data_IF_987690147846
#
_entry.id   IF_987690147846
#
_cell.length_a   1.000
_cell.length_b   1.000
_cell.length_c   1.000
_cell.angle_alpha   90.00
_cell.angle_beta   90.00
_cell.angle_gamma   90.00
#
_symmetry.space_group_name_H-M   'P 1'
#
loop_
_entity.id
_entity.type
_entity.pdbx_description
1 polymer ?
#
# COMPACT_ATOMS: atom_id res chain seq x y z
N UNK A 1 -18.84 19.40 25.27
CA UNK A 1 -17.41 18.52 24.92
C UNK A 1 -17.91 18.34 23.41
N UNK A 2 -16.69 18.83 22.89
CA UNK A 2 -16.58 19.33 21.12
C UNK A 2 -16.84 17.97 20.85
N UNK A 3 -17.71 17.22 20.26
CA UNK A 3 -17.30 15.59 19.44
C UNK A 3 -16.61 16.01 18.26
N UNK A 4 -14.78 15.76 18.54
CA UNK A 4 -14.33 16.11 17.46
C UNK A 4 -14.37 14.04 16.55
N UNK A 5 -15.48 14.57 15.61
CA UNK A 5 -15.83 13.51 14.86
C UNK A 5 -14.59 12.69 14.59
N UNK A 6 -14.47 12.21 14.07
CA UNK A 6 -13.40 10.73 13.36
C UNK A 6 -13.02 11.45 12.32
N UNK A 7 -11.84 11.67 11.69
CA UNK A 7 -11.45 11.71 10.61
C UNK A 7 -11.20 10.60 9.52
N UNK A 8 -12.13 10.81 8.74
CA UNK A 8 -12.02 9.45 7.64
C UNK A 8 -11.19 9.86 6.63
N UNK A 9 -10.13 8.26 6.27
CA UNK A 9 -9.32 8.44 5.17
C UNK A 9 -9.65 7.46 4.87
N UNK A 10 -9.09 6.77 3.44
CA UNK A 10 -9.30 6.07 2.03
C UNK A 10 -7.71 5.68 1.85
N UNK A 11 -7.51 4.35 1.98
CA UNK A 11 -6.84 4.00 0.82
C UNK A 11 -6.88 2.93 -0.48
N UNK A 12 -6.29 3.05 -1.60
CA UNK A 12 -6.70 2.61 -2.47
C UNK A 12 -5.18 1.38 -2.64
N UNK A 13 -5.45 0.43 -2.47
CA UNK A 13 -4.34 -0.82 -1.94
C UNK A 13 -4.21 -1.14 -3.92
N UNK A 14 -3.39 -0.91 -3.98
CA UNK A 14 -3.18 -1.32 -5.68
C UNK A 14 -2.16 -2.99 -5.61
N UNK A 15 -2.85 -4.08 -5.68
CA UNK A 15 -2.34 -5.76 -5.95
C UNK A 15 -2.26 -6.04 -7.31
N UNK A 16 -0.95 -6.60 -7.68
CA UNK A 16 -0.22 -7.27 -8.18
C UNK A 16 -1.02 -8.56 -8.70
N UNK A 17 -2.48 -8.72 -8.53
CA UNK A 17 -2.89 -10.06 -8.83
C UNK A 17 -4.45 -9.85 -8.99
N UNK A 18 -4.88 -10.21 -10.12
CA UNK A 18 -6.45 -10.17 -10.27
C UNK A 18 -6.87 -11.03 -10.93
N UNK A 19 -6.29 -12.38 -11.70
CA UNK A 19 -6.67 -13.88 -12.03
C UNK A 19 -7.19 -14.62 -10.77
N UNK A 20 -6.68 -14.94 -9.83
CA UNK A 20 -7.24 -15.62 -8.79
C UNK A 20 -7.86 -14.89 -7.76
N UNK A 21 -9.18 -14.90 -8.05
CA UNK A 21 -9.91 -14.19 -6.79
C UNK A 21 -10.14 -14.35 -5.95
N UNK A 22 -10.11 -15.54 -5.11
CA UNK A 22 -9.70 -15.50 -3.86
C UNK A 22 -8.27 -15.45 -3.14
N UNK A 23 -7.41 -14.73 -3.82
CA UNK A 23 -6.47 -14.26 -3.56
C UNK A 23 -6.32 -12.89 -2.83
N UNK A 24 -7.13 -11.93 -3.65
CA UNK A 24 -7.90 -10.94 -3.71
C UNK A 24 -8.93 -10.82 -2.79
N UNK A 25 -9.36 -11.35 -2.98
CA UNK A 25 -10.34 -11.72 -1.63
C UNK A 25 -10.14 -11.79 -0.36
N UNK A 26 -8.94 -12.43 0.50
CA UNK A 26 -7.55 -12.60 1.11
C UNK A 26 -7.80 -11.75 2.02
N UNK A 27 -6.95 -11.00 0.54
CA UNK A 27 -6.17 -9.52 0.95
C UNK A 27 -7.24 -8.95 1.79
N UNK A 28 -8.80 -8.42 1.30
CA UNK A 28 -9.79 -7.80 1.29
C UNK A 28 -9.97 -8.31 2.94
N UNK A 29 -10.39 -9.47 3.10
CA UNK A 29 -10.30 -9.60 4.47
C UNK A 29 -9.63 -9.52 5.18
N UNK A 30 -8.46 -9.65 5.00
CA UNK A 30 -7.07 -9.60 6.24
C UNK A 30 -7.35 -7.67 6.19
N UNK A 31 -7.73 -7.14 5.72
CA UNK A 31 -7.86 -5.67 5.98
C UNK A 31 -8.52 -5.58 6.84
N UNK A 32 -9.55 -6.16 7.37
CA UNK A 32 -10.70 -5.98 8.47
C UNK A 32 -10.30 -6.86 9.83
N UNK A 33 -9.14 -6.80 9.62
CA UNK A 33 -8.85 -7.55 10.92
C UNK A 33 -7.33 -7.24 11.65
N UNK A 34 -7.17 -7.37 13.03
CA UNK A 34 -5.90 -6.62 13.67
C UNK A 34 -5.11 -8.14 13.54
N UNK A 35 -3.99 -7.85 14.43
CA UNK A 35 -3.01 -8.61 14.48
C UNK A 35 -3.26 -10.35 15.27
N UNK A 36 -4.59 -10.13 16.20
CA UNK A 36 -4.87 -11.22 16.54
C UNK A 36 -6.41 -11.56 15.78
N UNK A 37 -6.30 -11.10 14.58
CA UNK A 37 -7.71 -11.58 13.93
C UNK A 37 -9.06 -11.16 14.62
N UNK A 38 -9.07 -10.29 15.32
CA UNK A 38 -10.15 -9.74 15.52
C UNK A 38 -11.05 -8.62 14.25
N UNK A 39 -11.88 -8.51 14.07
CA UNK A 39 -12.39 -7.69 13.69
C UNK A 39 -11.91 -5.86 13.94
N UNK A 40 -11.57 -5.08 13.01
CA UNK A 40 -11.85 -3.66 13.21
C UNK A 40 -13.09 -3.23 12.82
N UNK A 41 -13.43 -1.91 13.91
CA UNK A 41 -14.73 -2.02 13.84
C UNK A 41 -14.83 -0.36 12.89
N UNK A 42 -13.72 0.58 12.77
CA UNK A 42 -13.53 1.30 11.91
C UNK A 42 -12.74 1.38 11.03
N UNK A 43 -12.76 0.24 10.33
CA UNK A 43 -12.27 -0.41 8.97
C UNK A 43 -13.55 -0.98 8.28
N UNK A 44 -13.69 -0.63 7.04
CA UNK A 44 -14.26 -1.05 5.71
C UNK A 44 -13.79 -1.16 4.43
N UNK A 45 -14.22 -1.85 3.53
CA UNK A 45 -14.09 -2.32 2.44
C UNK A 45 -14.91 -1.72 1.60
N UNK A 46 -14.71 -0.69 0.81
CA UNK A 46 -15.88 -0.10 0.23
C UNK A 46 -15.77 -0.64 -1.49
N UNK A 47 -14.95 -0.76 -1.97
CA UNK A 47 -15.16 -1.57 -3.21
C UNK A 47 -13.94 -2.59 -3.74
N UNK A 48 -13.67 -3.89 -4.39
CA UNK A 48 -12.76 -4.15 -5.31
C UNK A 48 -12.84 -4.47 -6.67
N UNK A 49 -11.98 -3.70 -7.33
CA UNK A 49 -12.16 -3.44 -8.40
C UNK A 49 -10.77 -4.44 -9.32
N UNK A 50 -11.14 -4.82 -10.01
CA UNK A 50 -10.04 -6.81 -11.04
C UNK A 50 -9.96 -6.22 -11.99
N UNK A 51 -8.62 -5.80 -13.04
CA UNK A 51 -8.52 -6.10 -14.28
C UNK A 51 -7.47 -7.36 -14.64
N UNK A 52 -8.34 -8.27 -15.06
CA UNK A 52 -7.59 -9.62 -15.24
C UNK A 52 -6.36 -9.57 -16.32
N UNK A 53 -6.82 -8.85 -17.68
CA UNK A 53 -5.65 -8.53 -18.39
C UNK A 53 -5.06 -7.74 -18.05
N UNK A 54 -4.62 -7.00 -17.46
CA UNK A 54 -3.49 -5.83 -16.79
C UNK A 54 -2.94 -7.16 -15.87
N UNK A 55 -3.89 -7.75 -14.80
CA UNK A 55 -3.58 -8.59 -13.33
C UNK A 55 -3.41 -7.89 -12.27
N UNK A 56 -4.27 -6.77 -11.99
CA UNK A 56 -4.08 -5.82 -11.22
C UNK A 56 -5.60 -5.62 -10.65
N UNK A 57 -5.51 -5.61 -9.34
CA UNK A 57 -6.43 -5.15 -8.60
C UNK A 57 -6.26 -4.11 -7.55
N UNK A 58 -8.07 -3.08 -7.53
CA UNK A 58 -7.67 -2.00 -6.72
C UNK A 58 -8.49 -2.53 -5.72
N UNK A 59 -8.04 -2.65 -4.39
CA UNK A 59 -8.79 -2.70 -3.10
C UNK A 59 -9.02 -0.92 -2.07
N UNK A 60 -9.98 -0.31 -2.31
CA UNK A 60 -11.07 0.77 -1.64
C UNK A 60 -11.33 0.53 -0.23
N UNK A 61 -10.38 0.67 0.71
CA UNK A 61 -10.80 0.81 2.44
C UNK A 61 -10.78 2.06 2.70
N UNK A 62 -11.85 2.53 3.56
CA UNK A 62 -12.18 3.06 4.25
C UNK A 62 -11.95 2.91 6.03
N UNK A 63 -11.45 4.04 6.38
CA UNK A 63 -11.09 3.70 8.09
C UNK A 63 -10.64 4.98 8.86
N UNK A 64 -10.75 5.34 9.89
CA UNK A 64 -10.71 6.19 10.48
C UNK A 64 -8.99 6.53 10.51
N UNK A 65 -8.41 8.06 9.88
CA UNK A 65 -6.79 7.91 10.14
C UNK A 65 -6.09 7.25 11.11
N UNK A 66 -5.98 7.13 12.22
CA UNK A 66 -5.43 6.64 13.15
C UNK A 66 -5.32 5.27 12.73
N UNK A 67 -6.23 4.18 11.79
CA UNK A 67 -6.57 3.02 12.11
C UNK A 67 -5.67 2.79 10.11
N UNK A 68 -5.51 3.49 9.34
CA UNK A 68 -4.63 3.78 7.93
C UNK A 68 -2.83 3.75 8.65
N UNK A 69 -2.70 2.96 8.69
CA UNK A 69 -0.88 2.85 8.89
C UNK A 69 -0.40 3.81 7.51
N UNK A 70 0.58 4.22 8.46
CA UNK A 70 1.98 4.93 7.65
C UNK A 70 2.67 4.31 6.85
N UNK A 71 3.87 4.66 5.85
CA UNK A 71 4.85 3.56 5.11
C UNK A 71 5.65 3.06 5.88
N UNK A 72 5.87 3.96 7.21
CA UNK A 72 6.65 3.62 8.50
C UNK A 72 5.98 2.66 9.65
N UNK A 73 4.71 2.50 9.18
CA UNK A 73 4.01 1.54 10.25
C UNK A 73 3.74 0.18 9.23
N UNK A 74 3.81 0.31 7.96
CA UNK A 74 4.06 -0.89 6.97
C UNK A 74 5.54 -1.66 7.35
N UNK A 75 6.32 -0.65 7.29
CA UNK A 75 8.04 -1.10 6.98
C UNK A 75 8.20 -1.54 8.69
N UNK A 76 7.28 -1.44 9.73
CA UNK A 76 7.40 -1.43 11.04
C UNK A 76 6.55 -3.01 11.68
N UNK A 77 5.72 -3.56 11.04
CA UNK A 77 4.43 -4.39 10.97
C UNK A 77 4.95 -5.73 9.88
N UNK A 78 5.24 -5.51 8.64
CA UNK A 78 5.66 -6.38 7.88
C UNK A 78 7.04 -6.44 7.63
N UNK A 79 8.07 -7.74 8.38
CA UNK A 79 9.50 -7.97 8.07
C UNK A 79 9.90 -7.54 6.72
N UNK A 80 10.82 -7.47 6.46
CA UNK A 80 11.39 -7.83 4.78
C UNK A 80 10.44 -6.76 3.56
N UNK A 81 9.50 -5.73 4.14
CA UNK A 81 9.28 -4.93 2.90
C UNK A 81 10.02 -4.03 2.82
N UNK A 82 10.02 -3.46 1.49
CA UNK A 82 10.83 -2.66 0.92
C UNK A 82 9.89 -1.35 -0.06
N UNK A 83 9.77 -0.15 0.57
CA UNK A 83 9.05 1.01 0.61
C UNK A 83 9.83 2.15 -0.20
N UNK A 84 8.77 2.73 -1.25
CA UNK A 84 9.19 4.12 -2.18
C UNK A 84 7.81 5.14 -1.81
N UNK A 85 8.52 6.17 -1.40
CA UNK A 85 7.54 7.24 -1.39
C UNK A 85 7.30 8.19 -2.73
N UNK A 86 6.24 8.62 -3.19
CA UNK A 86 5.69 9.63 -3.67
C UNK A 86 4.68 10.44 -3.62
N UNK A 87 4.76 11.97 -4.50
CA UNK A 87 3.87 12.71 -4.44
C UNK A 87 3.81 13.36 -3.18
N UNK A 88 2.80 13.68 -2.25
CA UNK A 88 3.06 14.57 -1.17
C UNK A 88 4.09 13.59 0.13
N UNK A 89 4.06 12.50 -0.36
CA UNK A 89 4.72 11.70 0.58
C UNK A 89 6.34 11.58 0.85
N UNK A 90 6.74 12.22 -0.56
CA UNK A 90 8.24 12.44 -1.34
C UNK A 90 8.83 13.96 -1.13
N UNK A 91 9.30 14.33 0.35
CA UNK A 91 9.78 15.52 0.75
C UNK A 91 10.70 15.27 0.38
N UNK A 92 11.87 16.57 -0.06
CA UNK A 92 10.90 17.69 -0.65
C UNK A 92 10.47 17.84 -1.91
N UNK A 93 11.04 16.77 -2.80
CA UNK A 93 10.69 17.14 -4.41
C UNK A 93 9.54 16.37 -4.67
N UNK A 94 8.74 16.13 -3.73
CA UNK A 94 7.57 15.44 -4.37
C UNK A 94 6.90 15.02 -5.40
N UNK A 95 7.97 14.04 -6.20
CA UNK A 95 8.41 13.32 -7.62
C UNK A 95 6.70 12.52 -7.49
N UNK A 96 6.09 12.83 -9.01
CA UNK A 96 5.12 12.31 -9.22
C UNK A 96 4.93 10.39 -8.67
N UNK A 97 4.49 9.63 -8.97
CA UNK A 97 4.32 8.24 -9.24
C UNK A 97 5.63 7.44 -10.37
N UNK A 98 5.27 8.08 -11.70
CA UNK A 98 5.94 8.16 -13.21
C UNK A 98 7.22 8.17 -12.31
N UNK A 99 7.76 9.42 -12.12
CA UNK A 99 9.14 9.92 -11.67
C UNK A 99 9.86 9.31 -10.92
N UNK A 100 9.23 8.36 -9.89
CA UNK A 100 9.90 7.62 -9.17
C UNK A 100 10.03 6.19 -9.62
N UNK A 101 9.07 5.32 -10.32
CA UNK A 101 9.33 4.29 -11.07
C UNK A 101 10.29 4.45 -12.09
N UNK A 102 10.29 5.45 -12.77
CA UNK A 102 11.53 6.11 -13.62
C UNK A 102 12.99 6.05 -13.06
N UNK A 103 13.33 6.78 -12.19
CA UNK A 103 14.04 6.45 -11.12
C UNK A 103 14.80 5.37 -10.41
N UNK A 104 13.55 4.34 -10.21
CA UNK A 104 13.75 3.03 -9.95
C UNK A 104 13.95 2.11 -10.86
N UNK A 105 13.86 2.36 -12.43
CA UNK A 105 14.54 1.65 -13.27
C UNK A 105 12.79 0.72 -13.30
N UNK A 106 11.89 1.28 -12.91
CA UNK A 106 9.92 0.27 -13.24
C UNK A 106 9.94 -0.19 -13.95
N UNK A 107 10.34 0.01 -15.34
CA UNK A 107 10.10 -0.46 -16.54
C UNK A 107 11.25 -1.25 -17.19
N UNK A 108 12.55 -1.61 -16.41
CA UNK A 108 13.22 -2.39 -17.10
C UNK A 108 13.62 -3.68 -16.51
N UNK A 109 14.51 -4.69 -17.00
CA UNK A 109 14.56 -5.51 -16.16
C UNK A 109 15.63 -5.59 -14.97
N UNK A 110 15.59 -5.97 -14.07
CA UNK A 110 16.37 -5.37 -12.54
C UNK A 110 16.91 -6.05 -12.13
N UNK A 111 18.04 -6.04 -11.68
CA UNK A 111 18.50 -6.55 -10.41
C UNK A 111 18.10 -6.02 -9.08
N UNK A 112 17.46 -6.46 -8.18
CA UNK A 112 16.80 -6.13 -6.75
C UNK A 112 17.76 -5.64 -5.82
N UNK A 113 18.87 -6.25 -5.92
CA UNK A 113 20.13 -5.90 -5.44
C UNK A 113 20.28 -4.51 -5.43
N UNK A 114 20.25 -3.62 -6.64
CA UNK A 114 20.09 -2.50 -6.62
C UNK A 114 19.80 -1.41 -6.09
N UNK A 115 18.46 -2.08 -6.29
CA UNK A 115 17.29 -0.68 -5.68
C UNK A 115 17.37 -0.76 -3.99
N UNK A 116 17.41 0.91 -4.28
CA UNK A 116 17.33 1.19 -2.87
C UNK A 116 15.82 1.53 -2.49
N UNK A 117 15.20 1.76 -1.50
CA UNK A 117 14.13 1.76 -1.22
C UNK A 117 14.22 2.85 -0.38
N UNK A 118 13.40 4.14 -0.41
CA UNK A 118 13.32 5.08 0.90
C UNK A 118 13.22 4.25 2.32
N UNK A 119 12.29 3.38 2.53
CA UNK A 119 12.16 2.73 3.91
C UNK A 119 12.30 1.06 4.52
N UNK A 120 12.32 0.71 4.83
CA UNK A 120 12.58 -0.86 5.22
C UNK A 120 13.96 -1.41 4.54
N UNK A 121 13.79 -3.06 4.17
CA UNK A 121 14.78 -3.95 3.78
C UNK A 121 15.02 -3.75 2.39
N UNK A 122 16.27 -4.39 1.72
CA UNK A 122 15.91 -4.47 0.30
C UNK A 122 15.49 -4.90 -0.12
N UNK A 123 15.10 -4.91 -2.03
CA UNK A 123 14.13 -5.71 -2.47
C UNK A 123 14.15 -7.06 -2.54
N UNK A 124 13.18 -7.94 -2.48
CA UNK A 124 13.17 -9.44 -2.38
C UNK A 124 12.49 -9.62 -3.88
N UNK A 125 12.94 -10.71 -4.49
CA UNK A 125 12.86 -11.11 -5.73
C UNK A 125 11.26 -11.69 -5.98
N UNK A 126 10.29 -11.83 -4.81
CA UNK A 126 9.21 -12.32 -4.32
C UNK A 126 8.31 -11.09 -4.29
N UNK A 127 8.24 -10.22 -3.55
CA UNK A 127 7.71 -8.59 -2.81
C UNK A 127 7.74 -7.42 -3.74
N UNK A 128 8.95 -7.62 -4.74
CA UNK A 128 9.24 -6.08 -5.23
C UNK A 128 9.67 -4.97 -4.04
N UNK A 129 9.12 -3.91 -4.64
CA UNK A 129 9.22 -2.45 -3.83
C UNK A 129 7.46 -2.28 -3.92
N UNK A 130 6.98 -1.45 -3.18
CA UNK A 130 5.49 -1.08 -2.77
C UNK A 130 5.66 0.67 -2.62
N UNK A 131 4.82 1.34 -3.84
CA UNK A 131 4.90 2.50 -3.37
C UNK A 131 3.82 3.18 -2.81
N UNK A 132 4.39 3.83 -1.59
CA UNK A 132 3.29 4.76 -0.82
C UNK A 132 2.98 5.99 -1.14
N UNK A 133 1.93 7.06 -1.61
CA UNK A 133 1.18 8.16 -1.21
C UNK A 133 0.86 8.26 -0.42
N UNK A 134 0.91 9.59 0.54
CA UNK A 134 -0.22 10.45 1.69
C UNK A 134 -0.84 11.61 1.02
N UNK A 135 -2.01 11.57 0.96
CA UNK A 135 -2.98 13.21 0.68
C UNK A 135 -2.95 13.57 2.01
N UNK A 136 -2.90 14.19 2.35
CA UNK A 136 -3.20 15.37 4.12
C UNK A 136 -4.23 16.11 3.40
#
# INVERSE_FOLDING_TARGET
MSSLGLRLAACLLNISEARRKYIVENIAKAALLDKNGQKLSEVTVLNIFSDQDYNRSVITIAASVDKLGLAESLVRHVPGCSVFLFGEADLPEKRSLVQRRKQLGWFTRRDFSVLQPDLGAAPARRCGLTACFRAL
#
